data_IF_086058273145
#
_entry.id   IF_086058273145
#
_cell.length_a   1.000
_cell.length_b   1.000
_cell.length_c   1.000
_cell.angle_alpha   90.00
_cell.angle_beta   90.00
_cell.angle_gamma   90.00
#
_symmetry.space_group_name_H-M   'P 1'
#
loop_
_entity.id
_entity.type
_entity.pdbx_description
1 polymer ?
#
# COMPACT_ATOMS: atom_id res chain seq x y z
N UNK A 1 5.80 -21.00 -13.99
CA UNK A 1 5.89 -20.50 -14.08
C UNK A 1 5.39 -19.52 -13.86
N UNK A 2 5.80 -18.95 -14.16
CA UNK A 2 5.73 -18.06 -14.09
C UNK A 2 4.76 -17.17 -13.99
N UNK A 3 4.70 -16.25 -13.23
CA UNK A 3 3.57 -15.97 -13.48
C UNK A 3 4.02 -14.42 -13.46
N UNK A 4 3.49 -14.37 -14.84
CA UNK A 4 4.47 -13.24 -14.95
C UNK A 4 2.72 -12.37 -14.46
N UNK A 5 2.92 -11.69 -13.72
CA UNK A 5 1.98 -10.42 -13.62
C UNK A 5 2.69 -9.14 -14.71
N UNK A 6 1.75 -8.56 -15.56
CA UNK A 6 2.33 -7.20 -16.43
C UNK A 6 2.33 -5.92 -15.11
N UNK A 7 1.53 -5.90 -14.33
CA UNK A 7 1.48 -4.69 -13.78
C UNK A 7 2.49 -4.78 -12.27
N UNK A 8 3.03 -3.89 -12.16
CA UNK A 8 3.95 -3.29 -10.80
C UNK A 8 2.68 -2.17 -9.90
N UNK A 9 3.61 -1.77 -8.79
CA UNK A 9 2.67 -1.00 -8.70
C UNK A 9 3.53 -0.06 -7.26
N UNK A 10 3.70 1.43 -7.30
CA UNK A 10 4.50 2.10 -6.74
C UNK A 10 3.24 2.53 -5.57
N UNK A 11 3.73 2.25 -4.15
CA UNK A 11 2.95 2.97 -3.21
C UNK A 11 3.17 4.18 -2.92
N UNK A 12 2.07 4.89 -2.29
CA UNK A 12 1.74 6.39 -2.32
C UNK A 12 1.59 6.45 -0.62
N UNK A 13 1.60 5.12 -0.29
CA UNK A 13 1.09 5.49 1.46
C UNK A 13 1.86 6.15 2.18
N UNK A 14 2.78 5.97 1.92
CA UNK A 14 3.76 7.21 3.32
C UNK A 14 3.17 8.67 2.51
N UNK A 15 3.02 9.15 1.65
CA UNK A 15 2.67 10.33 1.24
C UNK A 15 1.53 10.79 2.01
N UNK A 16 0.49 10.05 1.97
CA UNK A 16 -0.81 10.50 2.88
C UNK A 16 -0.60 9.96 4.40
N UNK A 17 0.57 9.44 4.58
CA UNK A 17 0.57 9.21 6.05
C UNK A 17 1.16 10.44 6.57
N UNK A 18 2.21 11.10 6.33
CA UNK A 18 2.94 12.33 5.87
C UNK A 18 2.13 13.43 5.83
N UNK A 19 0.87 13.37 5.45
CA UNK A 19 0.13 14.22 5.16
C UNK A 19 -1.23 14.68 6.19
N UNK A 20 -1.23 13.63 7.32
CA UNK A 20 -1.87 13.30 8.24
C UNK A 20 -1.00 13.01 9.16
N UNK A 21 0.52 12.94 9.33
CA UNK A 21 0.98 13.37 10.22
C UNK A 21 1.03 12.01 11.12
N UNK A 22 1.04 11.06 10.04
CA UNK A 22 0.41 9.55 10.69
C UNK A 22 1.68 8.46 11.12
N UNK A 23 2.28 8.04 11.95
CA UNK A 23 3.41 6.87 11.98
C UNK A 23 2.69 5.87 11.20
N UNK A 24 4.35 5.05 10.97
CA UNK A 24 3.85 3.85 10.22
C UNK A 24 2.83 2.53 11.22
N UNK A 25 3.23 2.61 12.77
CA UNK A 25 2.71 1.94 13.45
C UNK A 25 1.53 2.48 14.01
N UNK A 26 0.87 3.50 14.13
CA UNK A 26 -0.38 4.16 14.29
C UNK A 26 -1.49 3.28 12.97
N UNK A 27 -0.93 3.33 11.75
CA UNK A 27 -1.55 2.90 10.36
C UNK A 27 -1.61 1.80 10.63
N UNK A 28 -0.27 0.61 11.30
CA UNK A 28 -0.81 -0.32 11.20
C UNK A 28 -1.29 -0.86 11.96
N UNK A 29 -2.17 -0.23 13.51
CA UNK A 29 -2.68 -0.62 14.56
C UNK A 29 -3.96 -0.61 13.92
N UNK A 30 -4.31 0.82 13.11
CA UNK A 30 -5.80 1.45 12.62
C UNK A 30 -6.45 0.11 11.48
N UNK A 31 -5.13 -1.04 10.95
CA UNK A 31 -5.36 -1.84 9.98
C UNK A 31 -5.22 -3.24 10.19
N UNK A 32 -4.88 -3.15 11.48
CA UNK A 32 -4.82 -4.26 12.27
C UNK A 32 -3.37 -5.64 11.61
N UNK A 33 -2.71 -4.85 11.26
CA UNK A 33 -1.49 -5.28 10.33
C UNK A 33 0.09 -5.21 11.28
N UNK A 34 1.03 -5.58 11.48
CA UNK A 34 2.26 -5.26 12.03
C UNK A 34 2.80 -3.96 11.43
N UNK A 35 3.64 -2.73 11.89
CA UNK A 35 4.58 -2.11 11.27
C UNK A 35 5.45 -2.67 10.63
N UNK A 36 5.79 -3.60 10.05
CA UNK A 36 6.76 -4.44 9.63
C UNK A 36 5.58 -4.72 7.96
N UNK A 37 4.70 -4.84 8.36
CA UNK A 37 3.80 -5.29 7.00
C UNK A 37 3.21 -3.71 6.31
N UNK A 38 3.14 -2.48 6.92
CA UNK A 38 3.23 -1.24 6.61
C UNK A 38 4.80 -0.99 5.92
N UNK A 39 5.89 -0.95 6.66
CA UNK A 39 6.89 -0.81 6.32
C UNK A 39 7.21 -1.43 4.75
N UNK A 40 6.92 -3.01 4.68
CA UNK A 40 7.07 -3.73 3.47
C UNK A 40 6.35 -3.17 1.65
N UNK A 41 5.46 -2.56 2.86
CA UNK A 41 4.15 -2.04 1.34
C UNK A 41 4.97 -0.89 0.96
N UNK A 42 5.51 -0.08 1.75
CA UNK A 42 5.75 1.44 1.39
C UNK A 42 7.22 1.24 0.77
N UNK A 43 7.51 -0.04 1.14
CA UNK A 43 8.85 -0.65 -0.41
C UNK A 43 8.44 -0.81 -1.06
N UNK A 44 7.27 -1.47 -1.47
CA UNK A 44 6.66 -1.78 -2.85
C UNK A 44 7.39 -3.11 -2.51
N UNK A 45 7.66 -3.83 -1.23
CA UNK A 45 8.09 -5.54 -1.50
C UNK A 45 6.85 -6.63 -0.75
N UNK A 46 6.04 -5.94 -1.00
CA UNK A 46 4.56 -7.32 -0.23
C UNK A 46 3.50 -6.58 -1.11
N UNK A 47 2.94 -7.65 -0.93
CA UNK A 47 1.48 -7.73 -1.92
C UNK A 47 0.18 -7.56 -0.87
N UNK A 48 0.24 -6.37 -0.76
CA UNK A 48 -1.35 -6.99 0.00
C UNK A 48 -2.52 -7.35 -0.29
N UNK A 49 -3.11 -8.03 0.29
CA UNK A 49 -4.34 -8.73 0.26
C UNK A 49 -5.51 -7.10 -0.33
N UNK A 50 -6.32 -7.72 -0.91
CA UNK A 50 -7.28 -6.80 -1.30
C UNK A 50 -8.11 -6.29 -0.27
N UNK A 51 -8.77 -6.77 1.00
CA UNK A 51 -8.77 -6.29 2.05
C UNK A 51 -8.10 -5.56 2.79
N UNK A 52 -6.68 -5.70 2.88
CA UNK A 52 -5.93 -4.86 3.73
C UNK A 52 -5.50 -3.69 3.12
N UNK A 53 -5.62 -3.58 1.46
CA UNK A 53 -5.71 -2.50 0.39
C UNK A 53 -6.99 -1.40 0.33
N UNK A 54 -7.97 -1.82 0.56
CA UNK A 54 -9.22 -1.41 0.83
C UNK A 54 -9.20 -0.55 2.47
N UNK A 55 -8.72 -1.54 2.81
CA UNK A 55 -8.56 -0.96 4.53
C UNK A 55 -7.94 0.46 4.57
N UNK A 56 -6.60 0.02 4.07
CA UNK A 56 -5.84 1.33 3.90
C UNK A 56 -6.26 2.50 3.23
N UNK A 57 -6.87 2.33 1.85
CA UNK A 57 -7.82 3.35 1.29
C UNK A 57 -8.69 4.09 1.78
N UNK A 58 -9.39 3.01 3.33
CA UNK A 58 -10.66 3.64 3.57
C UNK A 58 -9.83 4.78 5.11
N UNK A 59 -8.60 4.58 5.27
CA UNK A 59 -8.22 5.12 6.38
C UNK A 59 -7.66 6.67 6.11
N UNK A 60 -7.72 7.01 4.84
CA UNK A 60 -7.47 8.46 4.16
C UNK A 60 -8.42 8.63 2.78
N UNK A 61 -9.47 7.81 3.00
CA UNK A 61 -10.64 8.14 2.54
C UNK A 61 -10.50 8.30 0.71
N UNK A 62 -9.42 7.57 0.30
CA UNK A 62 -8.86 7.34 -1.22
C UNK A 62 -9.43 6.56 -1.76
N UNK A 63 -9.46 6.20 -3.05
CA UNK A 63 -9.43 4.55 -3.84
C UNK A 63 -7.89 4.12 -3.52
N UNK A 64 -7.94 3.11 -3.97
CA UNK A 64 -7.23 2.19 -4.36
C UNK A 64 -6.10 2.38 -5.31
N UNK A 65 -6.99 3.22 -6.30
CA UNK A 65 -5.75 3.58 -7.14
C UNK A 65 -5.53 5.10 -7.18
N UNK A 66 -5.90 5.70 -6.17
CA UNK A 66 -5.15 6.98 -5.81
C UNK A 66 -3.66 6.38 -4.55
N UNK A 67 -4.13 5.29 -3.97
CA UNK A 67 -3.12 4.50 -3.20
C UNK A 67 -2.00 3.78 -3.59
N UNK A 68 -1.81 3.84 -4.63
CA UNK A 68 -1.25 2.45 -5.42
C UNK A 68 -0.99 3.13 -7.21
N UNK A 69 0.21 3.34 -7.27
CA UNK A 69 0.17 4.23 -8.91
C UNK A 69 0.50 2.57 -9.55
N UNK A 70 -0.40 2.28 -10.29
CA UNK A 70 -0.10 0.82 -10.95
C UNK A 70 0.26 1.15 -12.46
N UNK A 71 1.55 0.42 -12.99
CA UNK A 71 1.93 0.40 -14.03
C UNK A 71 2.30 -0.98 -14.66
N UNK A 72 2.72 -0.44 -16.16
CA UNK A 72 2.62 -2.48 -16.57
C UNK A 72 4.42 -2.48 -17.25
N UNK A 73 4.22 -3.24 -16.55
CA UNK A 73 5.75 -3.78 -16.88
C UNK A 73 6.01 -4.00 -18.52
N UNK A 74 7.31 -3.14 -18.75
CA UNK A 74 7.53 -2.99 -19.88
C UNK A 74 8.86 -3.87 -19.95
N UNK A 75 9.13 -4.72 -21.22
CA UNK A 75 10.51 -5.15 -21.08
C UNK A 75 11.42 -4.88 -22.22
#
# INVERSE_FOLDING_TARGET
MANKNKYQFDSKIHIYRATKRMTQQELADLVGVSRQTIMQLERNRYNPSMLLAYSIAKVFDVTIEDLFDFKVEEK
#
